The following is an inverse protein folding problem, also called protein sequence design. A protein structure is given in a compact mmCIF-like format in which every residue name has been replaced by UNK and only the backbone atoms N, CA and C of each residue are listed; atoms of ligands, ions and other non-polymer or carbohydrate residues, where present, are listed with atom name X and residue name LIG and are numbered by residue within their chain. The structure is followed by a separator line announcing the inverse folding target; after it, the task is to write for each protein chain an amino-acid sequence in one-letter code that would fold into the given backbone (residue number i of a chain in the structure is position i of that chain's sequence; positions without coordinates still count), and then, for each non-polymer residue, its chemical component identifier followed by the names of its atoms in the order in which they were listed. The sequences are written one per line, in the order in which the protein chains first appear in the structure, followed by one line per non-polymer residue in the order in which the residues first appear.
data_IF_911910565082
#
_entry.id   IF_911910565082
#
_cell.length_a   1.000
_cell.length_b   1.000
_cell.length_c   1.000
_cell.angle_alpha   90.00
_cell.angle_beta   90.00
_cell.angle_gamma   90.00
#
_symmetry.space_group_name_H-M   'P 1'
#
loop_
_entity.id
_entity.type
_entity.pdbx_description
1 polymer ?
#
# COMPACT_ATOMS: atom_id res chain seq x y z
N UNK A 1 5.32 -17.74 0.65
CA UNK A 1 5.83 -17.81 1.87
C UNK A 1 5.42 -17.23 3.41
N UNK A 2 5.41 -15.54 3.31
CA UNK A 2 5.19 -14.99 4.23
C UNK A 2 3.26 -14.89 4.28
N UNK A 3 2.80 -15.21 3.31
CA UNK A 3 1.45 -15.13 3.54
C UNK A 3 1.29 -17.04 3.87
N UNK A 4 1.51 -17.60 4.01
CA UNK A 4 1.42 -19.15 4.15
C UNK A 4 1.15 -19.12 5.88
N UNK A 5 1.67 -18.23 6.70
CA UNK A 5 2.20 -18.78 7.72
C UNK A 5 1.20 -18.00 8.65
N UNK A 6 0.42 -16.73 7.97
CA UNK A 6 -0.68 -15.75 8.93
C UNK A 6 -1.86 -16.16 8.55
N UNK A 7 -2.61 -16.92 7.86
CA UNK A 7 -4.00 -16.71 7.27
C UNK A 7 -5.01 -17.07 7.94
N UNK A 8 -4.95 -17.34 9.50
CA UNK A 8 -5.71 -16.98 10.64
C UNK A 8 -5.80 -15.45 11.22
N UNK A 9 -4.84 -14.59 11.08
CA UNK A 9 -4.64 -12.97 11.18
C UNK A 9 -5.32 -12.16 10.02
N UNK A 10 -5.26 -12.69 9.31
CA UNK A 10 -5.50 -11.87 7.81
C UNK A 10 -4.26 -11.36 7.21
N UNK A 11 -4.17 -10.16 6.27
CA UNK A 11 -3.34 -10.48 5.24
C UNK A 11 -3.30 -8.70 5.63
N UNK A 12 -1.70 -8.23 5.70
CA UNK A 12 -0.98 -6.94 6.12
C UNK A 12 0.33 -6.25 4.72
N UNK A 13 1.01 -5.93 4.92
CA UNK A 13 1.62 -4.91 4.01
C UNK A 13 3.18 -5.66 4.54
N UNK A 14 3.18 -6.84 5.40
CA UNK A 14 4.74 -7.80 5.84
C UNK A 14 4.52 -8.52 4.42
N UNK A 15 3.86 -8.88 3.93
CA UNK A 15 3.64 -9.87 3.00
C UNK A 15 4.44 -9.40 1.88
N UNK A 16 4.04 -8.10 1.19
CA UNK A 16 4.80 -7.63 0.45
C UNK A 16 6.48 -7.24 0.11
N UNK A 17 7.07 -7.41 1.72
CA UNK A 17 8.34 -7.07 1.98
C UNK A 17 9.48 -7.89 1.44
N UNK A 18 9.01 -9.60 1.42
CA UNK A 18 10.09 -10.15 0.56
C UNK A 18 10.12 -9.43 -1.06
N UNK A 19 9.09 -8.91 -1.47
CA UNK A 19 8.64 -8.60 -2.99
C UNK A 19 9.98 -7.11 -3.12
N UNK A 20 9.63 -6.28 -2.04
CA UNK A 20 10.72 -5.27 -1.98
C UNK A 20 12.09 -5.76 -1.65
N UNK A 21 11.98 -6.25 -1.07
CA UNK A 21 13.61 -6.55 -0.38
C UNK A 21 14.54 -7.50 -1.60
N UNK A 22 13.77 -8.05 -2.42
CA UNK A 22 13.81 -9.61 -3.56
C UNK A 22 14.65 -10.71 -3.16
N UNK A 23 13.65 -11.07 -1.58
CA UNK A 23 14.24 -12.32 -1.65
C UNK A 23 13.13 -13.41 -1.89
N UNK A 24 11.89 -12.92 -2.49
CA UNK A 24 10.75 -13.86 -2.86
C UNK A 24 11.39 -14.26 -4.33
N UNK A 25 11.14 -15.49 -4.64
CA UNK A 25 11.19 -16.21 -5.89
C UNK A 25 9.86 -15.57 -6.71
N UNK A 26 10.39 -15.69 -8.07
CA UNK A 26 9.02 -15.06 -8.80
C UNK A 26 7.68 -15.68 -9.39
N UNK A 27 7.59 -17.06 -8.99
CA UNK A 27 6.65 -17.54 -8.49
C UNK A 27 5.75 -16.87 -7.33
N UNK A 28 6.53 -16.84 -6.35
CA UNK A 28 6.09 -15.91 -4.93
C UNK A 28 5.48 -14.89 -5.13
N UNK A 29 6.10 -13.94 -6.14
CA UNK A 29 6.00 -12.49 -6.41
C UNK A 29 4.83 -12.58 -7.04
N UNK A 30 4.72 -13.41 -8.14
CA UNK A 30 3.28 -13.35 -9.04
C UNK A 30 2.02 -13.58 -8.19
N UNK A 31 1.93 -14.40 -7.41
CA UNK A 31 0.81 -14.93 -6.11
C UNK A 31 0.49 -14.00 -5.35
N UNK A 32 1.64 -12.55 -4.86
CA UNK A 32 1.50 -11.88 -3.90
C UNK A 32 1.23 -10.50 -4.85
N UNK A 33 1.29 -10.68 -5.79
CA UNK A 33 1.12 -9.53 -6.86
C UNK A 33 -0.65 -9.69 -7.67
N UNK A 34 -0.93 -10.88 -7.26
CA UNK A 34 -2.22 -10.89 -7.55
C UNK A 34 -3.07 -10.63 -6.76
N UNK A 35 -2.75 -10.85 -5.20
CA UNK A 35 -3.62 -10.30 -4.31
C UNK A 35 -3.42 -9.05 -4.27
N UNK A 36 -2.47 -8.34 -3.88
CA UNK A 36 -2.25 -6.64 -4.23
C UNK A 36 -3.46 -5.97 -5.11
N UNK A 37 -3.79 -6.76 -6.11
CA UNK A 37 -4.61 -6.39 -7.68
C UNK A 37 -5.83 -6.50 -7.22
N UNK A 38 -6.29 -7.68 -6.19
CA UNK A 38 -7.91 -7.76 -6.47
C UNK A 38 -7.91 -6.60 -5.16
N UNK A 39 -9.23 -6.24 -5.92
CA UNK A 39 -10.22 -5.05 -5.19
C UNK A 39 -10.89 -5.61 -3.82
N UNK A 40 -11.06 -6.90 -3.84
CA UNK A 40 -11.50 -7.25 -2.25
C UNK A 40 -10.79 -7.61 -1.21
N UNK A 41 -9.25 -7.37 -1.74
CA UNK A 41 -8.12 -7.41 -0.55
C UNK A 41 -7.51 -5.81 -0.62
N UNK A 42 -6.50 -5.39 -1.53
CA UNK A 42 -5.41 -4.45 -1.44
C UNK A 42 -5.67 -3.21 -2.23
N UNK A 43 -6.79 -3.36 -3.80
CA UNK A 43 -6.80 -2.79 -4.40
C UNK A 43 -8.10 -1.98 -4.28
N UNK A 44 -7.85 -1.18 -3.11
CA UNK A 44 -8.74 -0.43 -2.20
C UNK A 44 -8.82 1.21 -3.29
N UNK A 45 -10.01 2.55 -2.80
CA UNK A 45 -10.10 3.71 -3.47
C UNK A 45 -8.49 4.27 -3.04
N UNK A 46 -8.01 3.96 -2.48
CA UNK A 46 -6.67 4.12 -1.91
C UNK A 46 -5.82 2.49 -1.87
N UNK A 47 -5.19 2.33 -2.71
CA UNK A 47 -4.60 0.91 -2.70
C UNK A 47 -3.44 0.94 -1.68
N UNK A 48 -3.49 -0.66 -1.19
CA UNK A 48 -2.17 -0.93 -0.63
C UNK A 48 -2.18 -0.45 1.00
N UNK A 49 -3.12 -0.63 1.91
CA UNK A 49 -3.69 -0.60 3.10
C UNK A 49 -2.65 -1.07 3.90
N UNK A 50 -2.51 -0.75 5.23
CA UNK A 50 -1.91 -1.80 6.36
C UNK A 50 -2.37 -3.33 6.53
N UNK A 51 -3.87 -3.12 6.22
CA UNK A 51 -4.43 -4.70 6.26
C UNK A 51 -5.26 -4.72 5.32
N UNK A 52 -5.50 -5.94 4.02
CA UNK A 52 -6.53 -6.63 3.51
C UNK A 52 -8.07 -6.21 3.95
N UNK A 53 -8.55 -6.16 2.60
CA UNK A 53 -10.35 -5.94 3.57
C UNK A 53 -10.61 -6.84 3.59
N UNK A 54 -10.30 -8.54 3.37
CA UNK A 54 -10.73 -9.09 4.14
C UNK A 54 -9.91 -9.76 5.49
N UNK A 55 -9.42 -9.20 6.16
CA UNK A 55 -8.48 -9.41 7.18
C UNK A 55 -9.91 -9.07 8.45
N UNK A 56 -9.51 -9.89 9.72
CA UNK A 56 -10.48 -10.22 10.41
C UNK A 56 -10.88 -8.77 11.33
N UNK A 57 -9.64 -7.96 11.38
CA UNK A 57 -9.03 -7.12 11.81
C UNK A 57 -9.33 -5.85 11.31
N UNK A 58 -9.89 -5.41 10.33
CA UNK A 58 -9.52 -4.76 9.01
C UNK A 58 -10.57 -3.45 9.43
N UNK A 59 -10.25 -2.11 9.30
CA UNK A 59 -11.08 -1.22 9.75
C UNK A 59 -10.33 -0.19 9.02
N UNK A 60 -10.98 1.11 8.39
CA UNK A 60 -10.40 1.81 7.55
C UNK A 60 -10.18 2.68 7.99
N UNK A 61 -10.36 2.99 9.19
CA UNK A 61 -10.01 4.27 10.47
C UNK A 61 -8.49 4.16 11.01
N UNK A 62 -8.56 2.58 11.31
CA UNK A 62 -7.43 2.32 12.29
C UNK A 62 -6.03 2.25 10.95
N UNK A 63 -5.38 2.96 12.40
CA UNK A 63 -3.57 3.65 12.17
C UNK A 63 -3.23 2.00 11.49
N UNK A 64 -2.79 0.89 11.87
CA UNK A 64 -2.26 0.07 11.50
C UNK A 64 -3.00 -1.29 10.84
N UNK A 65 -4.25 -1.16 10.78
CA UNK A 65 -5.06 -2.51 10.71
C UNK A 65 -5.88 -1.79 9.21
N UNK A 66 -5.35 -0.81 8.28
CA UNK A 66 -6.56 -0.53 7.11
C UNK A 66 -5.65 0.37 6.80
N UNK A 67 -5.03 1.76 7.21
CA UNK A 67 -5.07 3.13 6.53
C UNK A 67 -3.91 2.98 5.74
N UNK A 68 -3.82 3.79 4.72
CA UNK A 68 -2.68 3.39 4.08
C UNK A 68 -1.79 4.15 4.40
N UNK A 69 -0.40 3.88 4.66
CA UNK A 69 0.92 4.53 4.54
C UNK A 69 1.89 4.53 3.34
N UNK A 70 2.62 5.86 3.42
CA UNK A 70 3.09 6.26 1.87
C UNK A 70 4.72 5.42 1.92
N UNK A 71 5.14 5.16 2.86
CA UNK A 71 6.19 3.84 3.17
C UNK A 71 5.65 2.46 2.92
N UNK A 72 4.58 1.97 3.34
CA UNK A 72 4.28 0.25 2.89
C UNK A 72 3.82 0.50 1.74
N UNK A 73 3.20 1.31 0.88
CA UNK A 73 2.62 1.72 -0.39
C UNK A 73 3.86 1.68 -1.57
N UNK A 74 4.59 2.32 -0.71
CA UNK A 74 6.11 2.30 -2.13
C UNK A 74 6.69 1.08 -1.82
N UNK A 75 7.09 0.55 -0.74
CA UNK A 75 7.61 -0.82 -0.99
C UNK A 75 6.75 -1.30 -1.67
N UNK A 76 5.53 -1.64 -1.41
CA UNK A 76 4.29 -2.40 -2.70
C UNK A 76 4.28 -2.36 -3.83
N UNK A 77 5.14 -0.99 -4.45
CA UNK A 77 4.82 -0.40 -5.84
C UNK A 77 6.85 -0.95 -6.24
N UNK A 78 7.54 -0.74 -5.59
CA UNK A 78 9.04 -1.05 -5.50
C UNK A 78 9.03 -2.46 -5.67
N UNK A 79 8.47 -3.37 -4.84
CA UNK A 79 8.27 -4.51 -5.19
C UNK A 79 7.70 -5.22 -5.98
N UNK A 80 6.53 -4.77 -6.96
CA UNK A 80 6.16 -4.90 -7.81
C UNK A 80 6.85 -5.06 -9.24
N UNK A 81 7.41 -3.37 -9.15
CA UNK A 81 8.49 -3.13 -10.18
C UNK A 81 9.59 -4.20 -10.39
N UNK A 82 10.22 -4.37 -8.82
CA UNK A 82 11.21 -5.34 -9.19
C UNK A 82 10.95 -6.68 -9.86
N UNK A 83 9.82 -7.13 -9.63
CA UNK A 83 9.59 -8.80 -10.27
C UNK A 83 8.87 -8.44 -11.45
N UNK A 84 8.89 -7.14 -12.07
CA UNK A 84 8.18 -7.02 -13.76
C UNK A 84 7.05 -6.48 -13.87
N UNK A 85 6.45 -6.10 -12.75
CA UNK A 85 4.98 -5.18 -12.58
C UNK A 85 4.86 -4.09 -12.63
N UNK A 86 5.64 -3.32 -13.61
CA UNK A 86 5.87 -1.95 -13.54
C UNK A 86 4.93 -1.01 -13.88
N UNK A 87 3.85 -1.67 -14.60
CA UNK A 87 2.54 -0.80 -15.45
C UNK A 87 1.76 -0.84 -14.20
N UNK A 88 1.53 -2.26 -13.91
CA UNK A 88 0.65 -2.57 -12.71
C UNK A 88 0.64 -1.25 -11.39
N UNK A 89 2.19 -1.56 -10.96
CA UNK A 89 2.91 -0.23 -10.15
C UNK A 89 2.38 1.26 -10.67
N UNK A 90 2.81 1.45 -11.51
CA UNK A 90 2.47 2.55 -12.31
C UNK A 90 0.56 3.09 -11.98
N UNK A 91 -0.44 2.49 -12.57
CA UNK A 91 -1.48 2.24 -12.01
C UNK A 91 -2.22 2.65 -10.72
N UNK A 92 -1.71 1.84 -10.21
CA UNK A 92 -1.42 1.57 -8.27
C UNK A 92 -1.29 3.23 -7.63
N UNK A 93 0.44 3.70 -7.88
CA UNK A 93 0.62 4.86 -7.94
C UNK A 93 -0.45 6.38 -8.61
N UNK A 94 -1.12 6.24 -9.80
CA UNK A 94 -1.94 7.05 -10.49
C UNK A 94 -3.11 6.99 -9.22
N UNK A 95 -3.56 5.96 -9.33
CA UNK A 95 -4.94 6.13 -8.28
C UNK A 95 -4.45 6.50 -6.85
N UNK A 96 -3.52 6.16 -6.25
CA UNK A 96 -3.15 7.20 -5.02
C UNK A 96 -3.28 8.40 -5.49
N UNK A 97 -2.38 9.15 -6.37
CA UNK A 97 -2.15 10.67 -6.78
C UNK A 97 -3.27 11.32 -6.99
N UNK A 98 -4.52 10.57 -7.86
CA UNK A 98 -5.87 10.87 -7.83
C UNK A 98 -6.88 10.91 -6.71
N UNK A 99 -6.67 10.29 -6.01
CA UNK A 99 -7.26 10.13 -4.75
C UNK A 99 -7.26 10.79 -3.56
N UNK A 100 -6.25 10.58 -3.40
CA UNK A 100 -4.97 11.05 -1.83
C UNK A 100 -5.53 12.55 -1.87
N UNK A 101 -6.30 12.82 -0.44
CA UNK A 101 -7.22 13.87 -0.32
C UNK A 101 -5.68 15.36 0.05
N UNK A 102 -5.94 16.28 -0.31
CA UNK A 102 -4.46 17.27 -0.12
C UNK A 102 -3.16 16.90 -0.62
N UNK A 103 -3.21 16.01 -1.79
CA UNK A 103 -1.32 15.81 -2.28
C UNK A 103 -1.66 16.26 -3.30
N UNK A 104 -2.27 16.51 -4.10
CA UNK A 104 -2.44 18.18 -5.35
C UNK A 104 -2.43 19.51 -4.91
N UNK A 105 -2.91 20.02 -3.54
CA UNK A 105 -3.34 21.27 -3.52
C UNK A 105 -1.84 21.70 -2.61
N UNK A 106 -2.35 22.56 -2.02
CA UNK A 106 -1.08 23.41 -1.08
C UNK A 106 -0.98 22.85 0.23
N UNK A 107 -2.09 21.95 0.62
CA UNK A 107 -2.39 20.97 1.95
C UNK A 107 -0.83 20.21 2.14
N UNK A 108 -0.31 20.75 3.64
CA UNK A 108 0.67 19.76 4.08
C UNK A 108 0.36 17.89 3.93
N UNK A 109 1.69 17.79 3.41
CA UNK A 109 1.73 16.13 3.50
C UNK A 109 1.08 15.44 4.68
N UNK A 110 0.46 14.54 5.55
CA UNK A 110 0.08 13.94 6.01
C UNK A 110 0.54 12.14 6.34
N UNK A 111 0.59 11.56 7.85
CA UNK A 111 1.17 10.36 7.77
C UNK A 111 0.15 9.50 6.73
N UNK A 112 -1.00 8.92 7.09
CA UNK A 112 -1.70 8.36 6.25
C UNK A 112 -3.60 8.97 5.52
N UNK A 113 -4.10 7.78 5.18
CA UNK A 113 -5.18 7.56 4.28
C UNK A 113 -5.81 6.56 4.76
N UNK A 114 -7.70 7.21 4.30
CA UNK A 114 -8.21 6.41 4.64
C UNK A 114 -8.06 5.10 3.76
N UNK A 115 -7.95 4.01 3.17
CA UNK A 115 -8.43 3.62 1.82
C UNK A 115 -9.68 3.46 0.93
N UNK A 116 -10.85 3.97 2.07
CA UNK A 116 -12.08 4.06 1.36
C UNK A 116 -12.61 4.81 0.58
N UNK A 117 -12.11 6.48 1.48
CA UNK A 117 -12.38 7.86 1.26
C UNK A 117 -11.69 9.11 0.52
N UNK A 118 -10.23 8.48 1.20
CA UNK A 118 -8.69 9.39 0.44
C UNK A 118 -8.75 10.21 1.47
N UNK A 119 -9.58 10.32 2.98
CA UNK A 119 -9.61 11.03 3.99
C UNK A 119 -7.93 10.89 4.78
N UNK A 120 -7.32 12.09 4.83
CA UNK A 120 -5.88 12.11 5.32
C UNK A 120 -6.49 12.36 7.02
N UNK A 121 -5.01 11.61 7.51
CA UNK A 121 -4.85 11.60 9.17
C UNK A 121 -3.41 11.89 9.47
N UNK A 122 -3.14 12.43 10.42
CA UNK A 122 -1.87 12.23 11.27
C UNK A 122 -1.25 13.72 11.20
N UNK A 123 0.03 14.21 11.67
CA UNK A 123 0.72 15.27 11.97
C UNK A 123 0.73 15.84 10.27
N UNK A 124 0.54 17.31 10.49
CA UNK A 124 1.14 17.69 9.03
C UNK A 124 3.26 18.06 8.75
N UNK A 125 2.96 18.01 7.79
CA UNK A 125 4.59 17.86 7.31
C UNK A 125 5.52 16.77 7.74
N UNK A 126 5.04 15.59 7.34
CA UNK A 126 5.91 14.71 7.93
C UNK A 126 6.98 13.77 7.05
N UNK A 127 7.58 13.88 7.39
CA UNK A 127 9.28 14.30 7.11
C UNK A 127 9.46 12.25 5.94
N UNK A 128 8.34 11.63 6.36
CA UNK A 128 8.41 10.16 5.51
C UNK A 128 8.09 10.31 4.34
N UNK A 129 7.07 11.09 4.54
CA UNK A 129 5.41 10.56 3.33
C UNK A 129 6.15 11.61 2.50
N UNK A 130 7.16 12.81 2.59
CA UNK A 130 8.02 13.76 1.60
C UNK A 130 9.00 12.62 0.99
N UNK A 131 9.53 12.17 1.55
CA UNK A 131 10.44 11.43 0.82
C UNK A 131 10.24 10.49 0.10
N UNK A 132 9.04 9.85 0.61
CA UNK A 132 8.63 8.14 -0.60
C UNK A 132 7.87 9.16 -1.60
N UNK A 133 7.23 10.58 -1.48
CA UNK A 133 6.30 11.12 -2.67
C UNK A 133 7.29 11.67 -3.81
N UNK A 134 8.87 11.96 -3.60
CA UNK A 134 9.82 12.47 -4.45
C UNK A 134 10.34 10.97 -4.93
N UNK A 135 10.04 10.16 -4.58
CA UNK A 135 10.34 8.36 -5.13
C UNK A 135 9.37 7.92 -5.97
N UNK A 136 8.49 8.00 -6.06
CA UNK A 136 7.07 7.35 -6.49
C UNK A 136 6.80 8.52 -7.27
N UNK A 137 7.31 9.19 -7.63
CA UNK A 137 6.82 10.09 -9.12
C UNK A 137 7.92 9.87 -10.05
#
# INVERSE_FOLDING_TARGET
MCWQTNLERGKGPEGWSPLFNGAATQENADAVVKVMKDTEEFNTYIPLGTAALSNPAFGPDIYWRGRVWIDQFYFGLKGMEKYGYKEDALKMARAFFDNADGLIQDDPIRENYNPLTGEQQGAPNFSWSAAHLVHAI
#
